data_IF_194708501736
#
_entry.id   IF_194708501736
#
_cell.length_a   1.000
_cell.length_b   1.000
_cell.length_c   1.000
_cell.angle_alpha   90.00
_cell.angle_beta   90.00
_cell.angle_gamma   90.00
#
_symmetry.space_group_name_H-M   'P 1'
#
loop_
_entity.id
_entity.type
_entity.pdbx_description
1 polymer ?
#
# COMPACT_ATOMS: atom_id res chain seq x y z
N UNK A 1 -5.63 -38.44 -17.20
CA UNK A 1 -6.32 -38.80 -15.63
C UNK A 1 -5.51 -37.91 -14.87
N UNK A 2 -4.32 -38.39 -14.43
CA UNK A 2 -3.12 -37.63 -13.27
C UNK A 2 -3.12 -36.68 -13.67
N UNK A 3 -2.72 -35.68 -14.87
CA UNK A 3 -2.30 -35.17 -15.17
C UNK A 3 -3.96 -33.89 -15.21
N UNK A 4 -5.29 -34.02 -15.31
CA UNK A 4 -6.00 -33.51 -15.19
C UNK A 4 -6.78 -32.96 -14.18
N UNK A 5 -6.09 -34.24 -13.15
CA UNK A 5 -6.25 -33.97 -11.96
C UNK A 5 -5.65 -32.77 -11.08
N UNK A 6 -4.50 -33.11 -11.72
CA UNK A 6 -3.50 -32.10 -11.24
C UNK A 6 -3.50 -30.88 -11.60
N UNK A 7 -4.12 -30.31 -13.16
CA UNK A 7 -4.74 -29.30 -13.26
C UNK A 7 -6.01 -28.58 -12.84
N UNK A 8 -6.67 -29.75 -12.08
CA UNK A 8 -8.22 -29.48 -11.19
C UNK A 8 -7.57 -28.74 -10.13
N UNK A 9 -6.99 -29.37 -9.49
CA UNK A 9 -5.88 -29.22 -7.69
C UNK A 9 -5.24 -27.29 -8.00
N UNK A 10 -4.43 -27.04 -9.41
CA UNK A 10 -4.03 -25.77 -9.34
C UNK A 10 -5.13 -24.90 -9.91
N UNK A 11 -6.42 -25.33 -10.28
CA UNK A 11 -7.29 -24.57 -10.91
C UNK A 11 -7.97 -24.25 -9.86
N UNK A 12 -8.33 -25.41 -8.87
CA UNK A 12 -9.13 -24.78 -7.64
C UNK A 12 -8.17 -24.33 -6.53
N UNK A 13 -7.12 -24.33 -6.48
CA UNK A 13 -6.01 -23.37 -5.45
C UNK A 13 -5.74 -22.05 -5.64
N UNK A 14 -6.10 -21.88 -7.31
CA UNK A 14 -5.99 -20.32 -7.69
C UNK A 14 -7.03 -19.46 -7.31
N UNK A 15 -8.50 -20.44 -7.19
CA UNK A 15 -9.79 -19.73 -7.32
C UNK A 15 -9.91 -19.60 -5.69
N UNK A 16 -9.30 -20.39 -4.89
CA UNK A 16 -9.54 -20.23 -3.49
C UNK A 16 -8.67 -18.84 -3.16
N UNK A 17 -7.75 -18.73 -3.80
CA UNK A 17 -6.49 -17.14 -3.36
C UNK A 17 -7.18 -16.14 -4.25
N UNK A 18 -7.89 -16.11 -4.93
CA UNK A 18 -9.09 -15.33 -5.72
C UNK A 18 -9.61 -14.92 -4.82
N UNK A 19 -10.60 -15.84 -4.03
CA UNK A 19 -11.76 -15.65 -3.17
C UNK A 19 -11.40 -14.70 -1.90
N UNK A 20 -10.07 -15.10 -1.40
CA UNK A 20 -9.38 -14.61 -0.22
C UNK A 20 -9.03 -12.91 -0.79
N UNK A 21 -8.33 -12.67 -1.83
CA UNK A 21 -8.36 -11.70 -2.36
C UNK A 21 -9.38 -10.46 -2.70
N UNK A 22 -10.24 -11.18 -3.24
CA UNK A 22 -11.27 -10.55 -3.48
C UNK A 22 -12.32 -10.01 -1.90
N UNK A 23 -11.99 -10.84 -1.28
CA UNK A 23 -12.73 -10.76 0.14
C UNK A 23 -11.73 -9.19 0.60
N UNK A 24 -10.61 -9.44 0.69
CA UNK A 24 -9.74 -7.84 1.20
C UNK A 24 -10.04 -6.80 0.39
N UNK A 25 -10.16 -6.93 -0.97
CA UNK A 25 -10.32 -5.86 -2.11
C UNK A 25 -12.43 -5.39 -1.19
N UNK A 26 -13.02 -6.30 -1.03
CA UNK A 26 -14.44 -5.67 -0.61
C UNK A 26 -14.30 -5.14 0.44
N UNK A 27 -13.55 -5.23 1.86
CA UNK A 27 -13.29 -4.87 3.05
C UNK A 27 -12.88 -3.22 3.08
N UNK A 28 -11.88 -3.14 2.09
CA UNK A 28 -11.21 -2.27 1.62
C UNK A 28 -12.02 -0.67 1.33
N UNK A 29 -12.88 -1.49 0.32
CA UNK A 29 -14.14 -0.41 -0.68
C UNK A 29 -15.36 -0.12 0.41
N UNK A 30 -15.26 -1.14 1.33
CA UNK A 30 -16.56 -1.10 2.68
C UNK A 30 -15.64 -0.17 3.32
N UNK A 31 -14.43 -0.13 4.18
CA UNK A 31 -13.93 0.65 5.02
C UNK A 31 -13.51 2.21 4.42
N UNK A 32 -13.50 2.21 3.07
CA UNK A 32 -13.46 3.67 2.31
C UNK A 32 -14.75 4.30 2.74
N UNK A 33 -16.26 3.61 2.13
CA UNK A 33 -17.59 4.13 1.82
C UNK A 33 -17.71 4.15 3.51
N UNK A 34 -17.48 4.05 5.02
CA UNK A 34 -17.52 3.98 6.28
C UNK A 34 -17.08 5.21 6.99
N UNK A 35 -15.55 5.05 6.44
CA UNK A 35 -14.83 6.05 7.18
C UNK A 35 -14.47 6.73 6.66
N UNK A 36 -14.43 7.21 5.18
CA UNK A 36 -14.18 8.66 4.63
C UNK A 36 -14.98 9.17 4.32
N UNK A 37 -15.09 10.52 3.90
CA UNK A 37 -16.20 11.95 3.08
C UNK A 37 -16.05 11.76 2.33
N UNK A 38 -16.94 11.02 0.88
CA UNK A 38 -16.90 10.95 0.08
C UNK A 38 -17.84 11.63 -0.47
N UNK A 39 -18.31 12.08 -1.91
CA UNK A 39 -19.26 12.37 -3.13
C UNK A 39 -20.16 11.39 -3.29
N UNK A 40 -20.90 11.58 -3.06
CA UNK A 40 -22.20 10.77 -3.42
C UNK A 40 -22.02 9.88 -4.76
N UNK A 41 -21.58 10.63 -5.68
CA UNK A 41 -21.51 10.02 -6.97
C UNK A 41 -20.56 8.88 -7.06
N UNK A 42 -19.13 9.30 -5.94
CA UNK A 42 -17.74 8.19 -5.85
C UNK A 42 -18.57 6.80 -4.83
N UNK A 43 -19.33 7.15 -4.16
CA UNK A 43 -20.42 6.33 -2.77
C UNK A 43 -20.83 5.52 -4.01
N UNK A 44 -21.69 5.84 -4.88
CA UNK A 44 -22.15 4.83 -5.70
C UNK A 44 -21.12 4.11 -6.97
N UNK A 45 -20.45 4.36 -7.27
CA UNK A 45 -19.51 3.55 -7.95
C UNK A 45 -18.44 2.71 -6.99
N UNK A 46 -18.49 2.79 -6.17
CA UNK A 46 -17.65 1.98 -4.90
C UNK A 46 -18.98 0.70 -4.64
N UNK A 47 -19.87 1.23 -4.37
CA UNK A 47 -20.57 0.41 -4.13
C UNK A 47 -21.33 -1.07 -5.34
N UNK A 48 -21.12 -0.23 -6.52
CA UNK A 48 -21.67 -1.28 -7.86
C UNK A 48 -20.20 -2.25 -7.91
N UNK A 49 -19.16 -1.47 -7.44
CA UNK A 49 -17.72 -2.17 -7.41
C UNK A 49 -17.64 -3.59 -6.50
N UNK A 50 -18.25 -3.35 -5.01
CA UNK A 50 -18.50 -4.03 -4.18
C UNK A 50 -19.27 -5.24 -4.65
N UNK A 51 -20.59 -4.73 -5.56
CA UNK A 51 -21.58 -5.91 -5.96
C UNK A 51 -20.82 -6.54 -7.11
N UNK A 52 -20.11 -5.92 -8.04
CA UNK A 52 -19.60 -6.89 -9.11
C UNK A 52 -18.21 -7.86 -7.98
N UNK A 53 -17.60 -7.78 -7.61
CA UNK A 53 -16.56 -8.22 -6.44
C UNK A 53 -17.08 -9.45 -6.32
N UNK A 54 -18.62 -9.45 -5.40
CA UNK A 54 -19.40 -10.24 -4.80
C UNK A 54 -20.03 -11.27 -5.54
N UNK A 55 -20.10 -10.95 -6.75
CA UNK A 55 -21.31 -11.95 -7.60
C UNK A 55 -19.89 -12.92 -8.22
N UNK A 56 -18.51 -12.12 -8.54
CA UNK A 56 -17.35 -13.00 -8.58
C UNK A 56 -16.87 -13.63 -8.15
N UNK A 57 -17.15 -13.32 -6.57
CA UNK A 57 -16.64 -14.50 -5.16
C UNK A 57 -17.36 -15.81 -5.82
N UNK A 58 -18.52 -15.10 -5.49
CA UNK A 58 -19.66 -16.63 -5.68
C UNK A 58 -19.65 -17.32 -6.69
N UNK A 59 -19.58 -17.06 -8.26
CA UNK A 59 -18.99 -18.06 -9.19
C UNK A 59 -18.04 -18.53 -9.04
N UNK A 60 -16.62 -17.78 -8.27
CA UNK A 60 -15.29 -18.70 -7.81
C UNK A 60 -15.50 -19.82 -6.54
N UNK A 61 -16.63 -19.53 -5.84
CA UNK A 61 -17.29 -20.15 -4.72
C UNK A 61 -18.10 -21.50 -5.02
N UNK A 62 -18.72 -21.44 -6.37
CA UNK A 62 -19.61 -22.80 -7.22
C UNK A 62 -18.77 -23.53 -7.45
N UNK A 63 -17.63 -22.84 -7.94
CA UNK A 63 -16.41 -24.00 -9.22
C UNK A 63 -15.36 -24.68 -8.14
N UNK A 64 -14.95 -24.05 -6.52
CA UNK A 64 -14.26 -24.63 -5.75
C UNK A 64 -14.23 -25.50 -4.31
N UNK A 65 -15.81 -25.99 -4.34
CA UNK A 65 -16.68 -26.95 -3.45
C UNK A 65 -15.78 -28.52 -3.35
N UNK A 66 -14.75 -28.57 -2.48
CA UNK A 66 -14.31 -29.87 -2.49
C UNK A 66 -14.90 -31.31 -3.12
N UNK A 67 -14.16 -31.79 -3.81
CA UNK A 67 -14.28 -33.05 -4.67
C UNK A 67 -12.76 -34.19 -4.19
N UNK A 68 -12.10 -33.30 -3.94
CA UNK A 68 -10.65 -33.77 -3.06
C UNK A 68 -10.70 -34.33 -1.89
N UNK A 69 -11.10 -36.01 -2.49
CA UNK A 69 -11.50 -36.81 -1.06
C UNK A 69 -10.43 -37.51 -0.98
N UNK A 70 -9.05 -37.33 -1.42
CA UNK A 70 -7.95 -38.55 -0.75
C UNK A 70 -7.58 -37.25 -0.11
N UNK A 71 -6.36 -37.92 0.61
CA UNK A 71 -6.03 -37.11 1.73
C UNK A 71 -4.35 -37.21 1.00
N UNK A 72 -4.05 -37.58 -0.10
CA UNK A 72 -2.75 -37.23 -0.90
C UNK A 72 -3.60 -35.44 -1.94
N UNK A 73 -4.60 -35.73 -2.45
CA UNK A 73 -4.61 -34.54 -2.97
C UNK A 73 -4.88 -33.35 -2.05
N UNK A 74 -5.31 -33.59 -1.07
CA UNK A 74 -5.55 -32.40 0.15
C UNK A 74 -4.34 -32.01 0.29
N UNK A 75 -3.05 -32.95 0.48
CA UNK A 75 -1.95 -32.37 0.89
C UNK A 75 -1.17 -31.52 -0.47
N UNK A 76 -1.54 -32.14 -1.89
CA UNK A 76 -1.13 -31.50 -3.04
C UNK A 76 -1.53 -30.32 -3.23
N UNK A 77 -3.17 -29.83 -2.98
CA UNK A 77 -3.63 -28.90 -2.43
C UNK A 77 -3.23 -27.93 -2.01
N UNK A 78 -2.45 -28.29 -0.50
CA UNK A 78 -2.01 -27.56 0.20
C UNK A 78 -0.98 -26.96 0.34
N UNK A 79 -0.04 -27.80 -0.53
CA UNK A 79 0.91 -27.08 -0.88
C UNK A 79 1.53 -26.50 -1.95
N UNK A 80 0.48 -26.36 -3.29
CA UNK A 80 0.33 -25.94 -4.20
C UNK A 80 -0.63 -24.13 -3.53
N UNK A 81 -1.12 -24.38 -2.62
CA UNK A 81 -1.59 -23.16 -2.08
C UNK A 81 -0.66 -22.33 -1.30
N UNK A 82 0.28 -22.47 -0.49
CA UNK A 82 1.12 -22.40 0.46
C UNK A 82 2.51 -21.89 -0.58
N UNK A 83 2.38 -22.41 -1.56
CA UNK A 83 3.81 -22.00 -2.57
C UNK A 83 3.41 -21.05 -3.44
N UNK A 84 1.63 -20.52 -3.64
CA UNK A 84 1.27 -19.53 -4.50
C UNK A 84 1.45 -18.52 -3.42
N UNK A 85 0.87 -17.99 -2.19
CA UNK A 85 1.18 -17.28 -0.59
C UNK A 85 2.34 -16.65 -0.72
N UNK A 86 3.31 -17.85 -0.43
CA UNK A 86 4.87 -17.61 -0.42
C UNK A 86 5.30 -16.85 -1.23
N UNK A 87 4.87 -17.08 -2.72
CA UNK A 87 5.19 -15.68 -4.06
C UNK A 87 4.53 -14.77 -4.19
N UNK A 88 3.10 -14.67 -3.15
CA UNK A 88 2.72 -13.52 -3.44
C UNK A 88 3.11 -12.73 -2.29
N UNK A 89 3.43 -13.06 -0.99
CA UNK A 89 4.20 -12.56 -0.05
C UNK A 89 5.54 -12.21 -0.50
N UNK A 90 6.13 -12.92 -1.18
CA UNK A 90 7.60 -12.20 -1.49
C UNK A 90 7.53 -11.23 -2.88
N UNK A 91 6.76 -10.63 -3.16
CA UNK A 91 6.21 -9.68 -4.32
C UNK A 91 5.85 -9.07 -3.44
N UNK A 92 5.36 -9.33 -2.45
CA UNK A 92 4.66 -7.45 -1.80
C UNK A 92 5.69 -6.83 -1.01
N UNK A 93 6.77 -7.87 -0.77
CA UNK A 93 7.49 -7.79 0.70
C UNK A 93 8.81 -7.00 -0.54
N UNK A 94 9.04 -7.28 -1.73
CA UNK A 94 10.26 -6.78 -2.18
C UNK A 94 9.28 -5.16 -2.86
N UNK A 95 7.91 -5.20 -2.92
CA UNK A 95 7.75 -3.52 -3.17
C UNK A 95 7.41 -3.45 -2.39
N UNK A 96 6.96 -3.74 -0.96
CA UNK A 96 7.11 -2.58 0.27
C UNK A 96 8.58 -2.43 1.04
N UNK A 97 9.94 -2.46 0.49
CA UNK A 97 10.80 -2.41 0.79
C UNK A 97 11.38 -1.73 -0.12
N UNK A 98 11.04 -1.51 -1.29
CA UNK A 98 11.42 -0.63 -2.32
C UNK A 98 10.68 0.99 -1.78
N UNK A 99 9.65 0.56 -1.80
CA UNK A 99 9.07 1.90 -1.05
C UNK A 99 9.17 2.34 -0.29
N UNK A 100 9.97 1.55 0.86
CA UNK A 100 10.73 2.07 2.46
C UNK A 100 11.78 2.77 1.93
N UNK A 101 12.82 2.47 1.15
CA UNK A 101 14.10 2.86 0.18
C UNK A 101 14.14 3.93 -0.52
N UNK A 102 12.96 4.26 -1.12
CA UNK A 102 12.24 5.80 -1.62
C UNK A 102 11.85 6.96 -1.06
N UNK A 103 11.39 6.10 0.00
CA UNK A 103 10.67 7.08 1.43
C UNK A 103 11.88 7.95 2.32
N UNK A 104 12.94 6.55 2.46
CA UNK A 104 14.22 7.16 2.94
C UNK A 104 14.98 8.22 2.47
N UNK A 105 14.90 7.92 1.20
CA UNK A 105 16.15 8.72 0.31
C UNK A 105 14.88 10.16 0.07
N UNK A 106 14.00 10.37 -0.03
CA UNK A 106 13.03 11.79 -0.01
C UNK A 106 12.84 12.55 1.38
N UNK A 107 13.23 11.50 2.45
CA UNK A 107 13.14 12.07 3.67
C UNK A 107 15.03 12.70 4.10
N UNK A 108 15.86 11.74 3.64
CA UNK A 108 17.18 12.63 3.44
C UNK A 108 17.59 13.56 2.63
N UNK A 109 17.16 13.66 1.26
CA UNK A 109 17.09 15.02 0.53
C UNK A 109 16.14 15.88 1.47
N UNK A 110 15.53 16.26 1.78
CA UNK A 110 14.27 17.43 2.75
C UNK A 110 15.06 17.50 3.89
N UNK A 111 15.85 16.67 4.35
CA UNK A 111 16.62 17.14 5.82
C UNK A 111 17.66 17.86 5.12
N UNK A 112 18.53 17.55 4.31
CA UNK A 112 19.79 18.00 3.97
C UNK A 112 18.86 19.86 3.65
N UNK A 113 18.17 20.05 3.02
CA UNK A 113 17.45 21.00 2.14
C UNK A 113 16.65 22.13 3.43
N UNK A 114 16.33 21.69 4.78
CA UNK A 114 16.06 21.71 5.73
C UNK A 114 16.99 22.58 6.87
N UNK A 115 18.26 22.04 7.12
CA UNK A 115 19.88 22.00 7.34
C UNK A 115 20.22 23.33 6.21
N UNK A 116 20.41 23.56 5.48
CA UNK A 116 20.49 24.31 4.19
C UNK A 116 19.72 25.76 4.43
N UNK A 117 18.66 25.48 4.67
CA UNK A 117 17.67 26.75 5.18
C UNK A 117 17.90 27.54 5.98
N UNK A 118 18.30 26.29 7.38
CA UNK A 118 18.66 26.78 8.46
C UNK A 118 19.75 27.81 8.57
N UNK A 119 20.84 27.12 7.97
CA UNK A 119 22.22 27.87 8.04
C UNK A 119 21.88 29.20 6.99
N UNK A 120 20.89 29.18 6.14
CA UNK A 120 21.19 30.73 5.51
C UNK A 120 20.27 31.80 6.55
N UNK A 121 19.01 30.84 6.93
CA UNK A 121 18.32 32.24 8.04
C UNK A 121 19.82 32.28 9.24
N UNK A 122 20.07 31.74 9.71
CA UNK A 122 20.91 32.41 10.58
C UNK A 122 21.91 33.28 9.92
N UNK A 123 22.50 32.99 9.26
CA UNK A 123 23.77 33.89 8.10
C UNK A 123 23.15 35.28 7.70
N UNK A 124 21.52 35.23 6.97
CA UNK A 124 21.03 36.22 7.17
C UNK A 124 20.26 37.13 8.45
N UNK A 125 20.25 36.52 9.45
CA UNK A 125 19.86 37.17 10.86
C UNK A 125 21.09 37.95 11.47
N UNK A 126 22.09 36.92 11.48
CA UNK A 126 23.17 37.95 11.88
C UNK A 126 23.39 39.19 11.02
N UNK A 127 23.89 39.11 9.69
CA UNK A 127 23.73 40.50 8.82
C UNK A 127 22.72 41.71 9.56
N UNK A 128 21.51 40.97 9.50
CA UNK A 128 20.61 41.90 10.34
C UNK A 128 20.56 42.57 11.31
N UNK A 129 21.21 41.73 12.19
CA UNK A 129 22.08 42.01 13.68
C UNK A 129 22.68 43.33 14.05
N UNK A 130 23.75 42.86 12.47
CA UNK A 130 25.07 43.91 12.50
C UNK A 130 24.63 45.49 11.69
N UNK A 131 23.66 44.93 10.87
CA UNK A 131 22.86 46.37 10.28
C UNK A 131 21.89 47.41 11.14
N UNK A 132 20.99 46.68 12.38
CA UNK A 132 21.04 47.05 13.28
C UNK A 132 21.95 47.99 14.27
N UNK A 133 22.93 46.94 14.79
CA UNK A 133 23.69 47.60 15.41
C UNK A 133 24.32 48.58 14.87
N UNK A 134 24.59 48.69 13.89
CA UNK A 134 25.45 50.16 13.01
C UNK A 134 24.51 51.21 12.83
N UNK A 135 23.76 51.10 12.38
CA UNK A 135 22.65 52.02 12.51
C UNK A 135 22.14 52.97 14.03
N UNK A 136 22.05 51.65 15.02
CA UNK A 136 22.03 52.61 16.45
C UNK A 136 23.10 53.44 16.77
N UNK A 137 24.64 53.03 16.48
CA UNK A 137 25.78 53.48 16.37
C UNK A 137 26.10 54.91 15.61
N UNK A 138 25.23 54.82 14.76
CA UNK A 138 25.35 56.50 13.62
C UNK A 138 24.51 57.39 14.53
N UNK A 139 22.86 56.86 15.05
CA UNK A 139 22.52 57.46 15.83
C UNK A 139 23.13 58.35 17.10
N UNK A 140 23.70 57.35 17.63
CA UNK A 140 24.59 57.94 18.58
C UNK A 140 25.29 59.04 18.34
N UNK A 141 26.12 58.90 17.58
CA UNK A 141 27.28 60.14 17.23
C UNK A 141 26.60 60.88 16.33
N UNK A 142 25.12 61.43 16.17
CA UNK A 142 25.00 62.21 15.24
C UNK A 142 24.05 63.51 16.49
N UNK A 143 23.32 62.76 17.93
CA UNK A 143 23.19 63.29 19.32
C UNK A 143 24.31 63.93 19.84
#
# INVERSE_FOLDING_TARGET
MEIDYLQSIVTKAGNALSIDGIKNQICDLENKIKHDVLALEVRKKLKREISRLSQRREKLSSSSFFDIKDEDGIRQYREVVSRKELDIFNESSIKAKAAVTEFKKKYDDAAEQVEKLQANYIAASDVCIEAIAIKDNMKKKIL
#
